data_IF_080422252310
#
_entry.id   IF_080422252310
#
_cell.length_a   1.000
_cell.length_b   1.000
_cell.length_c   1.000
_cell.angle_alpha   90.00
_cell.angle_beta   90.00
_cell.angle_gamma   90.00
#
_symmetry.space_group_name_H-M   'P 1'
#
loop_
_entity.id
_entity.type
_entity.pdbx_description
1 polymer ?
#
# COMPACT_ATOMS: atom_id res chain seq x y z
N UNK A 1 4.10 -24.35 -14.24
CA UNK A 1 3.98 -24.10 -13.22
C UNK A 1 5.04 -22.88 -12.51
N UNK A 2 4.35 -22.02 -11.97
CA UNK A 2 5.54 -20.70 -11.30
C UNK A 2 6.61 -20.67 -10.92
N UNK A 3 7.27 -20.53 -10.52
CA UNK A 3 8.57 -21.29 -9.72
C UNK A 3 8.24 -20.51 -8.10
N UNK A 4 8.67 -21.26 -7.30
CA UNK A 4 8.82 -20.98 -5.80
C UNK A 4 8.98 -19.30 -5.44
N UNK A 5 9.99 -19.07 -6.11
CA UNK A 5 10.77 -17.72 -6.16
C UNK A 5 9.97 -16.30 -6.97
N UNK A 6 9.26 -16.93 -8.18
CA UNK A 6 8.15 -16.18 -8.94
C UNK A 6 6.87 -16.13 -7.82
N UNK A 7 6.37 -16.72 -7.40
CA UNK A 7 5.36 -17.24 -6.43
C UNK A 7 5.81 -15.89 -5.30
N UNK A 8 6.78 -16.33 -4.97
CA UNK A 8 7.15 -14.77 -3.79
C UNK A 8 7.57 -13.76 -3.87
N UNK A 9 8.37 -13.40 -5.46
CA UNK A 9 8.53 -11.87 -5.71
C UNK A 9 7.31 -11.46 -6.19
N UNK A 10 6.43 -11.89 -6.35
CA UNK A 10 4.63 -11.45 -6.75
C UNK A 10 4.30 -11.21 -5.25
N UNK A 11 4.16 -12.03 -4.38
CA UNK A 11 4.09 -11.74 -2.73
C UNK A 11 4.48 -10.13 -2.51
N UNK A 12 6.04 -10.40 -2.59
CA UNK A 12 6.42 -8.99 -2.26
C UNK A 12 6.35 -7.98 -3.15
N UNK A 13 5.55 -7.92 -4.35
CA UNK A 13 5.25 -6.83 -5.15
C UNK A 13 4.37 -6.10 -4.64
N UNK A 14 2.91 -6.70 -3.67
CA UNK A 14 1.93 -6.68 -2.92
C UNK A 14 2.58 -5.51 -1.52
N UNK A 15 3.42 -5.73 -1.25
CA UNK A 15 3.59 -4.69 -0.25
C UNK A 15 4.57 -4.26 -0.54
N UNK A 16 5.42 -4.35 -1.68
CA UNK A 16 5.86 -2.51 -2.76
C UNK A 16 4.59 -1.92 -2.84
N UNK A 17 3.76 -2.46 -3.30
CA UNK A 17 2.46 -1.30 -3.72
C UNK A 17 1.87 -0.97 -2.71
N UNK A 18 1.56 -1.68 -1.60
CA UNK A 18 0.84 -1.14 -0.20
C UNK A 18 1.69 -0.05 0.26
N UNK A 19 3.69 0.10 0.33
CA UNK A 19 4.43 0.70 0.93
C UNK A 19 3.88 2.06 0.28
N UNK A 20 4.18 2.14 -1.38
CA UNK A 20 3.84 3.20 -2.62
C UNK A 20 2.72 3.81 -2.27
N UNK A 21 1.49 3.06 -1.74
CA UNK A 21 0.22 3.69 -2.06
C UNK A 21 -0.07 4.70 -0.40
N UNK A 22 0.73 3.95 0.66
CA UNK A 22 0.70 4.93 1.53
C UNK A 22 1.31 5.88 1.96
N UNK A 23 3.10 5.93 1.02
CA UNK A 23 3.48 7.26 1.07
C UNK A 23 3.07 7.91 0.11
N UNK A 24 2.40 7.41 -1.22
CA UNK A 24 1.82 8.75 -2.00
C UNK A 24 0.63 9.23 -1.26
N UNK A 25 -0.13 8.57 -0.27
CA UNK A 25 -1.62 9.00 0.24
C UNK A 25 -1.11 10.05 1.69
N UNK A 26 -0.21 9.32 2.00
CA UNK A 26 0.88 10.49 3.00
C UNK A 26 1.19 12.10 3.22
N UNK A 27 2.01 11.83 1.58
CA UNK A 27 2.22 13.06 0.96
C UNK A 27 1.13 13.77 0.32
N UNK A 28 0.24 13.42 0.01
CA UNK A 28 -1.07 13.83 -0.17
C UNK A 28 -1.94 14.41 0.69
N UNK A 29 -2.21 13.99 1.96
CA UNK A 29 -2.84 14.37 3.13
C UNK A 29 -1.61 15.60 3.61
N UNK A 30 -0.52 15.92 3.38
CA UNK A 30 0.31 16.61 4.15
C UNK A 30 -0.06 17.90 3.41
N UNK A 31 -0.37 17.79 1.75
CA UNK A 31 -0.51 18.82 0.57
C UNK A 31 -1.80 19.51 0.99
N UNK A 32 -2.76 18.54 1.76
CA UNK A 32 -4.18 18.71 1.82
C UNK A 32 -4.05 19.36 2.89
N UNK A 33 -3.16 19.53 3.78
CA UNK A 33 -3.36 20.34 5.17
C UNK A 33 -2.95 21.52 4.54
N UNK A 34 -1.81 21.66 3.80
CA UNK A 34 -1.35 23.03 3.85
C UNK A 34 -1.91 23.85 3.10
N UNK A 35 -2.53 23.42 2.73
CA UNK A 35 -3.58 24.10 1.33
C UNK A 35 -4.66 24.47 2.33
N UNK A 36 -4.93 23.83 3.43
CA UNK A 36 -5.94 24.53 4.51
C UNK A 36 -5.00 25.81 5.25
N UNK A 37 -4.32 25.07 5.81
CA UNK A 37 -3.20 26.51 6.39
C UNK A 37 -2.90 27.50 5.77
N UNK A 38 -2.83 27.52 4.35
CA UNK A 38 -2.53 28.93 3.60
C UNK A 38 -3.75 29.41 2.97
N UNK A 39 -5.12 29.08 3.44
CA UNK A 39 -6.28 29.97 3.26
C UNK A 39 -6.84 29.95 1.48
N UNK A 40 -6.51 28.71 0.94
CA UNK A 40 -7.21 28.04 -0.42
C UNK A 40 -8.56 27.32 0.25
N UNK A 41 -9.50 27.57 -1.38
CA UNK A 41 -10.86 26.87 -1.70
C UNK A 41 -10.98 25.63 -0.92
N UNK A 42 -11.69 25.65 0.52
CA UNK A 42 -11.89 24.72 1.11
C UNK A 42 -12.38 23.55 0.29
N UNK A 43 -12.93 23.67 -0.57
CA UNK A 43 -13.35 22.62 -1.47
C UNK A 43 -12.32 21.88 -2.35
N UNK A 44 -11.50 22.57 -2.76
CA UNK A 44 -9.81 21.75 -3.29
C UNK A 44 -9.64 20.90 -1.73
N UNK A 45 -9.11 21.55 -0.82
CA UNK A 45 -8.47 20.76 0.41
C UNK A 45 -9.17 19.32 0.62
N UNK A 46 -10.62 19.45 0.44
CA UNK A 46 -11.72 18.10 0.93
C UNK A 46 -11.72 17.49 -0.47
N UNK A 47 -11.36 17.87 -1.58
CA UNK A 47 -11.06 16.57 -2.60
C UNK A 47 -9.73 16.27 -2.38
N UNK A 48 -8.52 16.86 -2.09
CA UNK A 48 -7.36 16.18 -2.00
C UNK A 48 -7.03 15.26 -0.71
N UNK A 49 -8.45 15.60 0.40
CA UNK A 49 -8.26 14.69 1.82
C UNK A 49 -8.58 13.48 1.29
N UNK A 50 -9.91 13.68 0.22
CA UNK A 50 -10.60 12.46 -0.08
C UNK A 50 -9.86 11.62 -0.87
N UNK A 51 -8.84 11.88 -2.24
CA UNK A 51 -8.08 11.22 -3.04
C UNK A 51 -6.62 10.68 -1.70
N UNK A 52 -6.27 11.21 -0.97
CA UNK A 52 -5.36 10.88 -0.11
C UNK A 52 -5.58 9.83 1.22
N UNK A 53 -6.84 10.32 1.35
CA UNK A 53 -7.21 9.17 1.90
C UNK A 53 -7.84 7.76 1.56
N UNK A 54 -8.38 7.84 0.22
CA UNK A 54 -8.24 6.35 -0.62
C UNK A 54 -7.09 5.63 -0.58
N UNK A 55 -5.82 6.71 -1.13
CA UNK A 55 -4.21 6.03 -1.07
C UNK A 55 -4.39 5.54 0.11
N UNK A 56 -4.47 6.00 1.06
CA UNK A 56 -4.08 5.43 2.48
C UNK A 56 -4.70 4.00 2.85
N UNK A 57 -5.91 4.06 2.34
CA UNK A 57 -6.88 2.51 2.51
C UNK A 57 -6.48 2.03 1.49
N UNK A 58 -6.13 2.30 0.38
CA UNK A 58 -5.78 1.35 -0.68
C UNK A 58 -4.50 0.77 -0.12
N UNK A 59 -3.45 1.39 0.67
CA UNK A 59 -2.17 0.82 0.88
C UNK A 59 -2.27 -0.06 2.09
N UNK A 60 -3.24 0.00 2.97
CA UNK A 60 -3.45 -0.64 4.18
C UNK A 60 -4.59 -2.11 3.17
N UNK A 61 -5.24 -2.00 2.65
CA UNK A 61 -5.67 -3.12 2.20
C UNK A 61 -4.81 -4.01 1.39
N UNK A 62 -4.11 -3.43 0.65
CA UNK A 62 -2.70 -4.20 -0.10
C UNK A 62 -1.83 -4.92 1.27
N UNK A 63 -1.29 -4.25 1.94
CA UNK A 63 -1.05 -4.55 3.58
C UNK A 63 -1.55 -6.01 3.72
N UNK A 64 -2.94 -6.05 4.34
CA UNK A 64 -3.97 -6.80 4.30
C UNK A 64 -3.79 -8.17 3.49
N UNK A 65 -3.52 -7.97 2.28
CA UNK A 65 -3.38 -9.07 1.15
C UNK A 65 -2.68 -9.56 1.03
N UNK A 66 -1.34 -8.82 1.31
CA UNK A 66 0.23 -9.27 1.66
C UNK A 66 0.17 -9.91 3.19
N UNK A 67 -0.54 -9.77 4.17
CA UNK A 67 -0.36 -10.02 5.30
C UNK A 67 -1.07 -12.03 5.04
N UNK A 68 -1.80 -11.92 4.73
CA UNK A 68 -2.67 -13.26 3.78
C UNK A 68 -1.71 -13.97 3.55
N UNK A 69 -1.70 -13.43 1.80
CA UNK A 69 -0.75 -14.13 1.16
C UNK A 69 0.14 -14.97 1.54
N UNK A 70 0.90 -14.16 2.40
CA UNK A 70 2.80 -14.61 2.90
C UNK A 70 2.02 -16.08 3.88
N UNK A 71 1.30 -15.63 4.59
CA UNK A 71 1.02 -16.51 5.45
C UNK A 71 0.36 -17.85 4.88
N UNK A 72 -0.88 -17.73 4.13
CA UNK A 72 -0.61 -18.87 3.25
C UNK A 72 0.28 -20.00 2.23
N UNK A 73 0.79 -19.00 1.67
CA UNK A 73 2.60 -19.40 1.59
C UNK A 73 3.72 -20.08 2.59
N UNK A 74 3.70 -19.45 3.30
CA UNK A 74 4.60 -20.07 4.21
C UNK A 74 3.82 -21.06 5.07
N UNK A 75 2.27 -21.72 5.06
CA UNK A 75 1.75 -22.66 5.61
C UNK A 75 2.22 -23.90 4.44
N UNK A 76 1.53 -23.67 3.33
CA UNK A 76 2.19 -24.84 2.09
C UNK A 76 3.40 -24.94 2.14
N UNK A 77 4.55 -24.17 1.91
CA UNK A 77 5.74 -24.27 1.59
C UNK A 77 7.06 -24.43 1.99
N UNK A 78 6.66 -23.49 3.28
CA UNK A 78 7.91 -23.33 4.47
C UNK A 78 8.68 -22.00 4.29
N UNK A 79 8.83 -21.65 5.89
CA UNK A 79 9.12 -20.40 6.13
C UNK A 79 10.67 -19.64 5.15
N UNK A 80 11.30 -20.77 4.47
CA UNK A 80 12.46 -20.34 3.50
C UNK A 80 12.05 -20.96 2.43
N UNK A 81 10.69 -21.25 1.62
CA UNK A 81 10.75 -21.66 0.64
C UNK A 81 10.80 -19.80 -0.64
N UNK A 82 11.21 -20.29 -1.45
CA UNK A 82 12.05 -18.79 -2.85
C UNK A 82 12.81 -18.11 -1.81
N UNK A 83 13.42 -18.30 -0.94
CA UNK A 83 14.31 -17.18 0.58
C UNK A 83 15.72 -17.50 -1.09
N UNK A 84 16.16 -18.23 -2.12
CA UNK A 84 17.20 -18.40 -2.57
C UNK A 84 16.76 -18.68 -4.29
#
# INVERSE_FOLDING_TARGET
MSSLIQQRMAIERIRTSAIVWTLLGGVGALLALAQLVVGTEPTRAVVFFGIAGGMIIGGLVNSRRYRRAIAAFTTENGVDAGKR
#
